data_IF_215836882615
#
_entry.id   IF_215836882615
#
_cell.length_a   1.000
_cell.length_b   1.000
_cell.length_c   1.000
_cell.angle_alpha   90.00
_cell.angle_beta   90.00
_cell.angle_gamma   90.00
#
_symmetry.space_group_name_H-M   'P 1'
#
loop_
_entity.id
_entity.type
_entity.pdbx_description
1 polymer ?
#
# COMPACT_ATOMS: atom_id res chain seq x y z
N UNK A 1 -59.40 -65.78 44.97
CA UNK A 1 -60.33 -66.29 43.91
C UNK A 1 -60.24 -65.33 42.49
N UNK A 2 -59.72 -66.15 41.40
CA UNK A 2 -60.50 -65.79 39.89
C UNK A 2 -60.45 -64.49 39.45
N UNK A 3 -59.94 -63.72 38.20
CA UNK A 3 -58.91 -64.17 37.42
C UNK A 3 -59.22 -63.18 36.34
N UNK A 4 -57.68 -62.90 36.37
CA UNK A 4 -57.26 -62.20 34.01
C UNK A 4 -57.92 -61.11 34.12
N UNK A 5 -56.74 -59.88 33.48
CA UNK A 5 -56.46 -59.88 32.14
C UNK A 5 -55.65 -59.39 31.51
N UNK A 6 -54.41 -59.85 30.85
CA UNK A 6 -52.96 -59.66 29.86
C UNK A 6 -52.36 -58.30 30.60
N UNK A 7 -51.18 -58.70 31.13
CA UNK A 7 -50.22 -58.92 30.30
C UNK A 7 -49.28 -58.15 28.74
N UNK A 8 -48.53 -57.63 29.53
CA UNK A 8 -46.83 -57.77 28.38
C UNK A 8 -47.08 -57.03 27.00
N UNK A 9 -46.63 -55.55 26.60
CA UNK A 9 -44.85 -56.17 25.57
C UNK A 9 -44.85 -54.24 25.63
N UNK A 10 -44.13 -53.90 25.85
CA UNK A 10 -43.08 -52.35 25.13
C UNK A 10 -42.76 -52.91 23.75
N UNK A 11 -43.09 -52.04 22.75
CA UNK A 11 -42.18 -52.04 21.70
C UNK A 11 -42.84 -50.65 21.07
N UNK A 12 -41.42 -50.03 20.24
CA UNK A 12 -41.95 -49.24 19.48
C UNK A 12 -41.84 -47.47 19.98
N UNK A 13 -41.03 -47.19 20.75
CA UNK A 13 -40.75 -45.75 20.84
C UNK A 13 -39.04 -45.63 20.71
N UNK A 14 -38.54 -45.72 19.23
CA UNK A 14 -36.68 -45.97 19.41
C UNK A 14 -37.34 -46.25 17.30
N UNK A 15 -36.40 -45.33 16.99
CA UNK A 15 -35.23 -44.90 15.37
C UNK A 15 -36.57 -44.92 14.20
N UNK A 16 -37.28 -43.63 14.26
CA UNK A 16 -37.82 -42.87 13.30
C UNK A 16 -36.56 -42.67 12.38
N UNK A 17 -35.44 -43.45 12.23
CA UNK A 17 -34.20 -42.89 11.12
C UNK A 17 -34.84 -44.09 9.78
N UNK A 18 -34.32 -43.84 8.85
CA UNK A 18 -34.67 -44.60 7.16
C UNK A 18 -35.61 -44.40 6.32
N UNK A 19 -35.73 -44.73 5.07
CA UNK A 19 -36.97 -44.35 4.03
C UNK A 19 -37.33 -43.31 3.88
N UNK A 20 -36.31 -42.25 3.24
CA UNK A 20 -36.56 -41.25 2.36
C UNK A 20 -36.86 -41.78 1.01
N UNK A 21 -38.69 -41.11 0.60
CA UNK A 21 -39.25 -41.16 -0.78
C UNK A 21 -38.56 -41.57 -1.89
N UNK A 22 -39.49 -42.42 -2.31
CA UNK A 22 -38.35 -42.98 -3.63
C UNK A 22 -39.80 -42.43 -4.91
N UNK A 23 -39.89 -42.37 -6.35
CA UNK A 23 -40.50 -41.81 -7.07
C UNK A 23 -41.61 -40.31 -6.72
N UNK A 24 -40.99 -39.40 -7.39
CA UNK A 24 -41.62 -38.59 -7.91
C UNK A 24 -41.08 -37.57 -8.75
N UNK A 25 -40.46 -38.37 -9.96
CA UNK A 25 -39.92 -37.49 -10.96
C UNK A 25 -41.05 -37.24 -11.72
N UNK A 26 -40.78 -35.79 -12.41
CA UNK A 26 -40.67 -35.48 -14.03
C UNK A 26 -41.14 -33.64 -14.34
N UNK A 27 -40.38 -33.11 -15.01
CA UNK A 27 -40.80 -31.62 -15.34
C UNK A 27 -40.55 -30.73 -14.53
N UNK A 28 -39.10 -30.26 -14.86
CA UNK A 28 -38.56 -28.92 -14.90
C UNK A 28 -37.24 -28.67 -15.41
N UNK A 29 -36.81 -28.37 -15.81
CA UNK A 29 -35.64 -28.24 -17.57
C UNK A 29 -34.80 -27.42 -17.08
N UNK A 30 -33.08 -27.58 -16.80
CA UNK A 30 -32.15 -27.08 -16.70
C UNK A 30 -32.16 -25.73 -15.88
N UNK A 31 -31.91 -25.56 -14.94
CA UNK A 31 -31.48 -24.00 -14.35
C UNK A 31 -30.33 -24.23 -13.56
N UNK A 32 -29.06 -23.75 -13.97
CA UNK A 32 -27.78 -23.82 -14.00
C UNK A 32 -27.37 -24.04 -11.92
N UNK A 33 -26.61 -25.00 -12.18
CA UNK A 33 -25.96 -25.26 -10.61
C UNK A 33 -25.22 -23.74 -10.09
N UNK A 34 -26.43 -23.58 -8.98
CA UNK A 34 -26.24 -21.97 -8.05
C UNK A 34 -25.29 -22.56 -7.25
N UNK A 35 -23.91 -21.86 -7.11
CA UNK A 35 -23.00 -22.68 -6.14
C UNK A 35 -22.90 -21.17 -5.15
N UNK A 36 -23.35 -21.59 -4.00
CA UNK A 36 -23.78 -20.72 -3.00
C UNK A 36 -22.25 -20.04 -2.66
N UNK A 37 -21.97 -18.89 -2.63
CA UNK A 37 -20.67 -18.89 -2.20
C UNK A 37 -20.38 -17.91 -0.77
N UNK A 38 -20.60 -18.30 0.19
CA UNK A 38 -20.51 -17.92 1.07
C UNK A 38 -20.22 -16.10 1.49
N UNK A 39 -20.51 -14.71 1.42
CA UNK A 39 -20.34 -13.49 1.81
C UNK A 39 -19.72 -13.74 2.58
N UNK A 40 -18.15 -13.70 3.25
CA UNK A 40 -17.92 -12.93 4.34
C UNK A 40 -16.42 -13.07 4.01
N UNK A 41 -15.43 -12.16 3.27
CA UNK A 41 -14.09 -12.46 3.79
C UNK A 41 -14.10 -10.59 4.12
N UNK A 42 -13.16 -10.96 5.21
CA UNK A 42 -13.40 -9.31 6.39
C UNK A 42 -11.66 -8.94 5.81
N UNK A 43 -10.92 -9.47 5.29
CA UNK A 43 -9.59 -8.83 4.73
C UNK A 43 -9.64 -7.94 3.61
N UNK A 44 -9.28 -6.31 3.55
CA UNK A 44 -9.81 -5.25 2.60
C UNK A 44 -8.67 -6.04 1.25
N UNK A 45 -7.90 -6.80 0.93
CA UNK A 45 -6.95 -7.05 0.48
C UNK A 45 -7.71 -7.90 -0.78
N UNK A 46 -8.54 -8.72 -0.12
CA UNK A 46 -9.12 -9.45 -1.14
C UNK A 46 -10.60 -9.29 -1.87
N UNK A 47 -10.04 -9.64 -3.41
CA UNK A 47 -11.74 -8.99 -3.40
C UNK A 47 -12.70 -10.47 -3.98
N UNK A 48 -13.52 -10.35 -4.01
CA UNK A 48 -15.16 -11.42 -3.96
C UNK A 48 -15.53 -12.13 -5.12
N UNK A 49 -16.07 -13.04 -5.25
CA UNK A 49 -16.97 -13.52 -6.64
C UNK A 49 -18.44 -13.76 -6.04
N UNK A 50 -19.01 -12.85 -6.69
CA UNK A 50 -20.42 -13.46 -6.49
C UNK A 50 -20.92 -13.59 -7.71
N UNK A 51 -22.45 -14.07 -7.59
CA UNK A 51 -23.30 -14.91 -8.52
C UNK A 51 -24.25 -13.43 -9.17
N UNK A 52 -24.17 -13.41 -10.49
CA UNK A 52 -24.68 -12.51 -11.34
C UNK A 52 -25.87 -13.02 -11.52
N UNK A 53 -27.16 -11.72 -11.16
CA UNK A 53 -28.33 -12.28 -11.98
C UNK A 53 -28.63 -11.83 -13.53
N UNK A 54 -29.41 -12.56 -14.15
CA UNK A 54 -29.42 -12.51 -15.75
C UNK A 54 -30.21 -11.68 -16.29
N UNK A 55 -30.84 -10.23 -15.74
CA UNK A 55 -31.19 -9.40 -16.21
C UNK A 55 -30.52 -8.25 -16.19
N UNK A 56 -30.09 -7.06 -16.91
CA UNK A 56 -29.91 -5.74 -17.03
C UNK A 56 -30.90 -5.00 -17.56
N UNK A 57 -32.09 -5.66 -17.81
CA UNK A 57 -33.27 -4.82 -18.43
C UNK A 57 -33.65 -3.68 -17.69
N UNK A 58 -33.92 -2.43 -17.92
CA UNK A 58 -34.19 -1.50 -17.24
C UNK A 58 -33.29 -0.84 -16.50
N UNK A 59 -31.87 -1.25 -16.25
CA UNK A 59 -30.58 -0.54 -15.80
C UNK A 59 -30.22 0.51 -16.87
N UNK A 60 -30.39 2.16 -16.26
CA UNK A 60 -29.42 3.06 -16.91
C UNK A 60 -28.18 3.36 -16.46
N UNK A 61 -27.30 3.60 -17.30
CA UNK A 61 -25.70 3.91 -16.79
C UNK A 61 -25.42 5.45 -17.18
N UNK A 62 -24.57 5.77 -16.13
CA UNK A 62 -23.92 7.23 -16.44
C UNK A 62 -22.48 6.78 -16.41
N UNK A 63 -21.59 7.36 -17.51
CA UNK A 63 -20.11 7.46 -17.65
C UNK A 63 -19.44 8.24 -16.62
N UNK A 64 -18.79 7.90 -16.22
CA UNK A 64 -17.84 8.63 -15.62
C UNK A 64 -16.36 9.44 -16.34
N UNK A 65 -16.17 10.79 -16.32
CA UNK A 65 -15.41 11.18 -17.29
C UNK A 65 -13.97 11.53 -16.42
N UNK A 66 -12.98 11.04 -16.89
CA UNK A 66 -11.67 11.07 -16.13
C UNK A 66 -11.00 12.35 -17.21
N UNK A 67 -10.35 12.90 -16.58
CA UNK A 67 -9.03 13.82 -16.94
C UNK A 67 -8.05 13.25 -16.29
N UNK A 68 -7.17 13.49 -17.30
CA UNK A 68 -5.62 13.29 -17.23
C UNK A 68 -4.93 14.40 -16.75
N UNK A 69 -4.58 13.76 -15.49
CA UNK A 69 -3.51 14.48 -14.45
C UNK A 69 -2.46 15.53 -15.10
N UNK A 70 -2.43 16.80 -14.78
CA UNK A 70 -1.79 17.87 -15.64
C UNK A 70 -0.28 17.09 -15.05
N UNK A 71 0.51 17.85 -16.37
CA UNK A 71 1.60 17.42 -16.52
C UNK A 71 2.62 18.14 -15.66
N UNK A 72 3.55 17.97 -15.03
CA UNK A 72 4.71 18.77 -14.62
C UNK A 72 5.35 19.56 -15.56
N UNK A 73 5.35 21.15 -15.80
CA UNK A 73 6.26 21.07 -16.85
C UNK A 73 7.44 20.87 -16.85
N UNK A 74 8.36 20.10 -15.85
CA UNK A 74 9.68 19.95 -16.24
C UNK A 74 10.27 18.34 -16.09
N UNK A 75 9.39 17.28 -15.79
CA UNK A 75 9.35 15.90 -15.76
C UNK A 75 7.84 15.17 -16.31
N UNK A 76 8.04 14.58 -16.87
CA UNK A 76 7.20 13.84 -18.35
C UNK A 76 6.67 12.67 -17.12
N UNK A 77 5.51 12.48 -17.20
CA UNK A 77 4.74 11.32 -16.27
C UNK A 77 5.23 10.03 -17.21
N UNK A 78 5.35 9.05 -16.12
CA UNK A 78 5.42 7.17 -16.23
C UNK A 78 4.16 6.82 -16.36
N UNK A 79 3.99 6.03 -16.77
CA UNK A 79 3.02 4.98 -16.96
C UNK A 79 3.38 3.60 -16.82
N UNK A 80 2.84 2.80 -15.79
CA UNK A 80 3.40 1.72 -15.77
C UNK A 80 2.76 0.36 -15.75
N UNK A 81 2.59 -0.86 -17.12
CA UNK A 81 1.62 -1.67 -17.72
C UNK A 81 2.29 -2.83 -16.48
N UNK A 82 3.32 -2.83 -15.37
CA UNK A 82 3.56 -4.28 -14.72
C UNK A 82 2.62 -5.45 -14.20
N UNK A 83 1.79 -5.00 -13.75
CA UNK A 83 0.55 -5.14 -13.68
C UNK A 83 -0.12 -6.33 -15.61
N UNK A 84 -0.40 -5.40 -16.21
CA UNK A 84 -0.72 -6.43 -17.74
C UNK A 84 0.44 -6.63 -17.98
N UNK A 85 1.54 -6.39 -18.07
CA UNK A 85 2.72 -7.37 -18.71
C UNK A 85 3.02 -8.62 -18.01
N UNK A 86 2.93 -9.05 -16.55
CA UNK A 86 2.88 -10.25 -15.73
C UNK A 86 1.61 -11.08 -16.17
N UNK A 87 0.65 -10.69 -16.89
CA UNK A 87 -0.55 -11.65 -17.39
C UNK A 87 -0.18 -12.46 -18.05
N UNK A 88 -0.51 -13.95 -17.95
CA UNK A 88 0.05 -14.85 -18.55
C UNK A 88 -0.07 -15.61 -19.65
N UNK A 89 -2.23 -14.94 -19.68
CA UNK A 89 -2.83 -15.63 -20.94
C UNK A 89 -3.10 -13.90 -22.04
N UNK A 90 -3.69 -14.44 -22.79
CA UNK A 90 -3.94 -13.47 -23.78
C UNK A 90 -5.97 -13.33 -23.41
N UNK A 91 -6.23 -14.45 -22.59
CA UNK A 91 -8.00 -13.82 -21.67
C UNK A 91 -7.45 -12.80 -21.06
N UNK A 92 -6.50 -13.14 -20.05
CA UNK A 92 -6.23 -12.43 -18.77
C UNK A 92 -5.83 -10.82 -19.06
N UNK A 93 -4.92 -10.89 -19.85
CA UNK A 93 -4.51 -9.14 -21.14
C UNK A 93 -6.35 -8.79 -21.43
N UNK A 94 -6.88 -9.51 -22.46
CA UNK A 94 -8.33 -9.12 -23.05
C UNK A 94 -9.48 -8.40 -21.75
N UNK A 95 -9.15 -9.52 -20.66
CA UNK A 95 -10.21 -8.39 -19.80
C UNK A 95 -9.47 -7.55 -19.39
N UNK A 96 -8.60 -7.58 -18.35
CA UNK A 96 -7.42 -6.44 -18.17
C UNK A 96 -7.84 -4.91 -18.91
N UNK A 97 -7.85 -4.89 -20.33
CA UNK A 97 -7.83 -3.91 -21.42
C UNK A 97 -9.66 -3.11 -21.27
N UNK A 98 -9.94 -4.38 -20.99
CA UNK A 98 -11.70 -4.22 -21.16
C UNK A 98 -12.28 -3.54 -19.62
N UNK A 99 -11.62 -3.78 -18.59
CA UNK A 99 -11.91 -3.48 -17.12
C UNK A 99 -12.36 -1.44 -17.32
N UNK A 100 -10.99 -1.42 -17.97
CA UNK A 100 -10.83 0.59 -17.87
C UNK A 100 -12.34 0.79 -18.47
N UNK A 101 -12.84 0.29 -19.27
CA UNK A 101 -14.21 0.93 -20.06
C UNK A 101 -15.44 0.71 -18.76
N UNK A 102 -15.10 -0.46 -18.67
CA UNK A 102 -16.45 -0.90 -17.94
C UNK A 102 -16.73 -0.05 -16.65
N UNK A 103 -15.42 0.00 -15.85
CA UNK A 103 -15.23 0.58 -14.66
C UNK A 103 -15.87 2.39 -14.49
N UNK A 104 -15.67 2.61 -15.43
CA UNK A 104 -16.45 4.02 -16.21
C UNK A 104 -17.60 4.06 -16.20
N UNK A 105 -18.32 3.24 -16.31
CA UNK A 105 -19.90 3.02 -16.78
C UNK A 105 -20.38 3.05 -15.47
N UNK A 106 -21.50 3.46 -14.65
CA UNK A 106 -21.75 3.27 -13.51
C UNK A 106 -23.49 3.12 -13.83
N UNK A 107 -24.21 1.81 -12.92
CA UNK A 107 -25.24 2.01 -12.75
C UNK A 107 -25.89 3.47 -12.35
N UNK A 108 -27.42 4.15 -12.62
CA UNK A 108 -27.49 5.31 -11.98
C UNK A 108 -28.09 4.49 -10.44
N UNK A 109 -28.53 3.30 -10.44
CA UNK A 109 -29.05 2.81 -8.89
C UNK A 109 -28.54 1.81 -9.05
N UNK A 110 -28.27 1.86 -7.46
CA UNK A 110 -28.12 0.27 -6.40
C UNK A 110 -28.50 -0.84 -6.81
N UNK A 111 -27.98 -2.10 -6.96
CA UNK A 111 -29.18 -3.35 -6.11
C UNK A 111 -29.50 -3.42 -5.20
N UNK A 112 -30.22 -4.63 -5.23
CA UNK A 112 -30.48 -5.51 -3.67
C UNK A 112 -29.95 -5.14 -2.49
N UNK A 113 -28.51 -5.73 -2.95
CA UNK A 113 -27.15 -5.59 -2.25
C UNK A 113 -25.86 -4.80 -1.79
N UNK A 114 -26.99 -3.01 -2.00
CA UNK A 114 -26.54 -2.15 -2.00
C UNK A 114 -25.20 -1.44 -3.44
N UNK A 115 -24.83 -1.92 -3.78
CA UNK A 115 -23.67 -1.57 -4.91
C UNK A 115 -24.37 -1.69 -5.94
N UNK A 116 -23.78 -0.77 -6.46
CA UNK A 116 -23.49 0.03 -8.06
C UNK A 116 -22.96 -0.98 -8.94
N UNK A 117 -23.33 -0.96 -9.93
CA UNK A 117 -22.83 -1.92 -10.92
C UNK A 117 -22.29 -1.14 -12.35
N UNK A 118 -21.42 -1.97 -12.83
CA UNK A 118 -20.92 -1.59 -13.92
C UNK A 118 -21.22 -2.08 -15.49
N UNK A 119 -20.78 -1.72 -16.33
CA UNK A 119 -21.40 -2.15 -17.75
C UNK A 119 -20.68 -3.44 -18.02
N UNK A 120 -21.25 -4.73 -18.13
CA UNK A 120 -20.82 -5.86 -18.00
C UNK A 120 -19.58 -6.16 -19.29
N UNK A 121 -19.02 -6.71 -18.92
CA UNK A 121 -17.55 -6.89 -19.88
C UNK A 121 -17.80 -8.26 -20.44
N UNK A 122 -18.25 -8.69 -21.53
CA UNK A 122 -18.34 -10.10 -22.41
C UNK A 122 -16.92 -10.10 -23.06
N UNK A 123 -16.79 -11.15 -22.86
CA UNK A 123 -15.33 -12.03 -23.54
C UNK A 123 -15.50 -12.99 -24.66
N UNK A 124 -15.82 -12.35 -25.79
CA UNK A 124 -17.08 -13.45 -26.85
C UNK A 124 -15.58 -14.89 -27.01
N UNK A 125 -16.26 -15.84 -27.01
CA UNK A 125 -15.77 -16.86 -27.44
C UNK A 125 -14.96 -17.39 -26.06
N UNK A 126 -14.24 -17.32 -25.03
CA UNK A 126 -13.58 -17.06 -24.65
C UNK A 126 -13.90 -17.97 -22.76
N UNK A 127 -13.85 -18.96 -22.38
CA UNK A 127 -14.11 -18.96 -21.20
C UNK A 127 -13.02 -19.40 -20.04
N UNK A 128 -12.70 -18.17 -19.51
CA UNK A 128 -12.27 -17.83 -18.15
C UNK A 128 -12.50 -18.41 -17.01
N UNK A 129 -11.46 -18.99 -15.95
CA UNK A 129 -11.62 -19.69 -15.01
C UNK A 129 -12.12 -18.02 -14.20
N UNK A 130 -12.67 -18.38 -13.34
CA UNK A 130 -12.83 -17.10 -11.83
C UNK A 130 -11.03 -16.76 -11.11
N UNK A 131 -10.16 -17.74 -11.52
CA UNK A 131 -8.43 -17.03 -11.18
C UNK A 131 -7.80 -16.64 -11.96
N UNK A 132 -7.99 -16.74 -13.41
CA UNK A 132 -7.73 -15.56 -13.92
C UNK A 132 -8.49 -14.42 -14.20
N UNK A 133 -10.06 -14.03 -13.94
CA UNK A 133 -10.55 -13.10 -13.86
C UNK A 133 -9.82 -12.42 -13.10
N UNK A 134 -9.83 -12.89 -11.79
CA UNK A 134 -9.32 -12.17 -10.30
C UNK A 134 -7.53 -11.59 -10.61
N UNK A 135 -6.91 -12.83 -11.12
CA UNK A 135 -5.86 -11.99 -11.86
C UNK A 135 -5.41 -10.85 -12.23
N UNK A 136 -6.51 -10.90 -13.33
CA UNK A 136 -6.70 -9.70 -13.99
C UNK A 136 -7.45 -8.40 -13.46
N UNK A 137 -8.29 -8.99 -12.56
CA UNK A 137 -8.80 -7.78 -11.81
C UNK A 137 -7.24 -7.27 -10.70
N UNK A 138 -6.76 -7.44 -10.10
CA UNK A 138 -5.49 -7.45 -9.21
C UNK A 138 -4.65 -6.54 -10.26
N UNK A 139 -4.40 -7.55 -11.63
CA UNK A 139 -2.80 -6.24 -12.40
C UNK A 139 -3.70 -5.16 -12.79
N UNK A 140 -5.09 -4.69 -12.73
CA UNK A 140 -5.60 -3.67 -13.55
C UNK A 140 -5.35 -2.39 -12.16
N UNK A 141 -5.95 -3.17 -11.16
CA UNK A 141 -6.11 -2.05 -9.58
C UNK A 141 -4.38 -2.03 -9.42
N UNK A 142 -3.60 -2.64 -9.44
CA UNK A 142 -1.97 -2.38 -9.24
C UNK A 142 -1.29 -1.51 -10.37
N UNK A 143 -2.11 -1.48 -11.38
CA UNK A 143 -1.70 -0.67 -12.38
C UNK A 143 -1.95 0.80 -12.44
N UNK A 144 -3.69 1.08 -11.75
CA UNK A 144 -4.26 2.35 -11.71
C UNK A 144 -4.42 2.62 -10.16
N UNK A 145 -3.94 3.20 -9.10
CA UNK A 145 -3.81 3.66 -8.27
C UNK A 145 -4.78 4.65 -8.08
N UNK A 146 -5.06 5.60 -9.28
CA UNK A 146 -6.23 6.74 -9.20
C UNK A 146 -7.69 6.25 -9.78
N UNK A 147 -8.04 4.95 -9.65
CA UNK A 147 -9.68 4.30 -9.53
C UNK A 147 -9.55 3.87 -8.05
N UNK A 148 -10.51 4.36 -7.62
CA UNK A 148 -10.72 4.26 -5.96
C UNK A 148 -12.05 3.95 -5.89
N UNK A 149 -13.20 4.00 -6.92
CA UNK A 149 -14.13 3.22 -6.83
C UNK A 149 -14.59 2.39 -7.18
N UNK A 150 -13.51 1.16 -7.22
CA UNK A 150 -13.62 -0.50 -7.58
C UNK A 150 -13.99 -0.96 -5.90
N UNK A 151 -15.16 -1.73 -5.60
CA UNK A 151 -15.40 -2.32 -5.04
C UNK A 151 -14.24 -4.14 -4.78
N UNK A 152 -14.35 -4.39 -3.98
CA UNK A 152 -13.67 -5.87 -3.22
C UNK A 152 -14.87 -6.89 -3.99
N UNK A 153 -15.55 -6.67 -5.50
CA UNK A 153 -16.48 -7.49 -5.26
C UNK A 153 -16.51 -7.45 -6.77
N UNK A 154 -16.48 -8.74 -7.49
CA UNK A 154 -16.98 -9.24 -9.14
C UNK A 154 -17.81 -9.97 -9.45
N UNK A 155 -18.74 -9.99 -9.60
CA UNK A 155 -19.57 -11.05 -10.37
C UNK A 155 -18.90 -11.55 -11.64
N UNK A 156 -19.28 -12.85 -11.85
CA UNK A 156 -19.19 -13.93 -13.47
C UNK A 156 -19.99 -14.67 -13.58
N UNK A 157 -20.43 -14.95 -15.08
CA UNK A 157 -21.43 -15.79 -15.67
C UNK A 157 -20.82 -16.76 -17.37
N UNK A 158 -21.19 -17.70 -17.03
CA UNK A 158 -20.77 -18.20 -18.92
C UNK A 158 -22.47 -18.04 -19.80
N UNK A 159 -21.84 -17.73 -20.78
CA UNK A 159 -23.12 -17.77 -21.90
C UNK A 159 -22.52 -18.60 -23.11
N UNK A 160 -22.74 -19.79 -23.28
CA UNK A 160 -22.01 -20.49 -23.69
C UNK A 160 -20.62 -20.88 -23.97
N UNK A 161 -19.79 -19.90 -24.60
CA UNK A 161 -18.66 -20.27 -25.02
C UNK A 161 -17.76 -19.34 -24.22
N UNK A 162 -18.95 -17.97 -23.87
CA UNK A 162 -18.36 -16.59 -23.72
C UNK A 162 -18.35 -16.48 -22.19
N UNK A 163 -17.12 -15.54 -21.91
CA UNK A 163 -17.08 -15.05 -20.49
C UNK A 163 -17.88 -13.80 -20.08
N UNK A 164 -19.11 -13.75 -18.82
CA UNK A 164 -19.40 -12.08 -18.62
C UNK A 164 -19.04 -12.20 -17.34
N UNK A 165 -18.32 -10.70 -17.47
CA UNK A 165 -17.78 -10.35 -15.92
C UNK A 165 -18.29 -8.67 -15.54
N UNK A 166 -19.03 -8.97 -14.27
CA UNK A 166 -20.13 -7.42 -13.76
C UNK A 166 -18.88 -7.04 -13.09
N UNK A 167 -18.31 -5.62 -12.49
CA UNK A 167 -18.13 -5.10 -11.49
C UNK A 167 -18.75 -4.52 -10.34
N UNK A 168 -18.47 -3.51 -9.34
CA UNK A 168 -18.59 -3.18 -8.39
C UNK A 168 -18.43 -2.33 -8.13
N UNK A 169 -19.03 -0.39 -8.03
CA UNK A 169 -18.42 0.41 -7.46
C UNK A 169 -19.30 0.96 -6.22
N UNK A 170 -18.53 1.72 -5.03
CA UNK A 170 -18.72 1.75 -3.94
C UNK A 170 -19.18 3.10 -3.72
N UNK A 171 -19.30 3.94 -4.67
CA UNK A 171 -20.26 5.53 -4.86
C UNK A 171 -20.30 5.20 -6.61
N UNK A 172 -21.85 6.62 -6.61
CA UNK A 172 -22.17 6.93 -7.55
C UNK A 172 -21.22 7.21 -8.51
N UNK A 173 -21.42 7.45 -9.91
CA UNK A 173 -20.84 7.70 -11.07
C UNK A 173 -20.89 9.28 -10.65
N UNK A 174 -21.70 10.31 -10.26
CA UNK A 174 -21.67 11.64 -9.64
C UNK A 174 -20.71 11.52 -8.80
N UNK A 175 -20.57 10.93 -8.02
CA UNK A 175 -19.67 10.80 -6.79
C UNK A 175 -18.45 10.70 -7.15
N UNK A 176 -17.85 9.45 -7.95
CA UNK A 176 -16.39 9.00 -8.36
C UNK A 176 -16.04 10.34 -9.35
N UNK A 177 -17.25 11.26 -10.34
CA UNK A 177 -16.59 12.44 -11.00
C UNK A 177 -15.56 13.27 -10.14
N UNK A 178 -16.65 13.65 -9.06
CA UNK A 178 -17.15 14.97 -8.21
C UNK A 178 -15.53 14.74 -7.33
N UNK A 179 -15.41 13.38 -6.78
CA UNK A 179 -14.26 12.92 -5.85
C UNK A 179 -12.72 13.00 -7.04
N UNK A 180 -12.95 12.40 -7.98
CA UNK A 180 -11.59 12.53 -8.86
C UNK A 180 -11.43 13.69 -9.65
N UNK A 181 -11.99 14.57 -9.51
CA UNK A 181 -11.79 15.93 -9.51
C UNK A 181 -11.29 16.65 -8.46
N UNK A 182 -11.28 16.42 -7.65
CA UNK A 182 -11.02 17.09 -6.41
C UNK A 182 -9.36 15.98 -6.52
N UNK A 183 -9.18 14.85 -6.77
CA UNK A 183 -8.35 14.40 -6.68
C UNK A 183 -7.20 14.75 -7.45
N UNK A 184 -7.88 14.95 -8.79
CA UNK A 184 -7.08 15.07 -10.01
C UNK A 184 -6.42 17.01 -9.26
N UNK A 185 -6.80 18.13 -8.96
CA UNK A 185 -6.80 19.03 -8.88
C UNK A 185 -6.06 18.90 -7.27
N UNK A 186 -6.01 18.31 -6.81
CA UNK A 186 -4.41 18.39 -5.32
C UNK A 186 -3.10 17.81 -6.07
N UNK A 187 -3.49 16.45 -6.75
CA UNK A 187 -2.49 16.16 -7.96
C UNK A 187 -1.71 17.37 -8.32
N UNK A 188 -2.16 17.73 -8.89
CA UNK A 188 -2.19 19.02 -10.07
C UNK A 188 -0.97 20.15 -10.04
N UNK A 189 -2.01 20.52 -8.25
CA UNK A 189 -1.09 21.20 -7.00
C UNK A 189 0.26 21.31 -6.69
N UNK A 190 0.45 19.70 -6.46
CA UNK A 190 1.86 19.43 -5.97
C UNK A 190 2.70 19.13 -7.07
N UNK A 191 2.34 18.62 -8.10
CA UNK A 191 2.81 18.72 -9.56
C UNK A 191 3.74 19.92 -9.78
N UNK A 192 2.62 20.78 -9.66
CA UNK A 192 3.23 22.47 -10.24
C UNK A 192 3.71 23.11 -8.90
N UNK A 193 4.09 22.05 -7.85
CA UNK A 193 5.59 22.56 -6.82
C UNK A 193 6.71 22.07 -7.21
N UNK A 194 6.54 21.39 -8.30
CA UNK A 194 8.20 20.49 -8.64
C UNK A 194 9.18 21.91 -9.42
N UNK A 195 10.33 21.88 -9.11
CA UNK A 195 10.92 22.92 -9.39
C UNK A 195 12.06 22.51 -10.61
N UNK A 196 12.32 23.46 -11.57
CA UNK A 196 13.39 22.84 -12.49
C UNK A 196 14.70 21.78 -12.34
N UNK A 197 15.35 21.22 -12.29
CA UNK A 197 16.48 20.80 -12.46
C UNK A 197 16.98 19.51 -10.76
N UNK A 198 15.17 19.74 -10.32
CA UNK A 198 15.46 18.51 -9.24
C UNK A 198 15.50 16.83 -9.89
N UNK A 199 16.56 16.30 -9.28
CA UNK A 199 17.39 14.89 -9.23
C UNK A 199 16.31 14.03 -9.10
N UNK A 200 16.01 12.83 -9.71
CA UNK A 200 14.85 12.00 -8.73
C UNK A 200 15.11 11.80 -7.44
N UNK A 201 16.12 11.53 -6.15
CA UNK A 201 15.79 11.23 -5.24
C UNK A 201 15.48 13.00 -4.57
N UNK A 202 15.78 13.79 -5.52
CA UNK A 202 15.05 15.13 -4.61
C UNK A 202 13.48 15.13 -4.57
N UNK A 203 12.96 14.72 -5.88
CA UNK A 203 11.42 14.57 -6.02
C UNK A 203 11.15 13.30 -4.94
N UNK A 204 11.64 12.50 -5.39
CA UNK A 204 11.15 11.63 -4.36
C UNK A 204 10.76 12.02 -2.70
N UNK A 205 12.03 12.60 -2.42
CA UNK A 205 11.77 12.77 -1.22
C UNK A 205 11.05 14.24 -0.53
N UNK A 206 10.81 14.97 -1.75
CA UNK A 206 9.42 15.80 -1.98
C UNK A 206 8.16 15.36 -1.96
N UNK A 207 8.19 14.09 -2.62
CA UNK A 207 6.55 13.31 -2.73
C UNK A 207 6.54 12.85 -1.63
N UNK A 208 6.92 11.47 -0.69
CA UNK A 208 7.75 11.61 0.45
C UNK A 208 7.20 12.15 1.56
N UNK A 209 7.72 13.33 1.43
CA UNK A 209 7.60 14.54 2.56
C UNK A 209 5.98 14.82 2.77
N UNK A 210 5.71 15.03 1.04
CA UNK A 210 4.49 15.66 1.24
C UNK A 210 3.40 15.00 1.28
N UNK A 211 3.57 13.70 1.09
CA UNK A 211 2.28 12.51 1.83
C UNK A 211 2.43 12.52 3.36
N UNK A 212 3.55 12.49 3.82
CA UNK A 212 3.63 12.18 5.55
C UNK A 212 3.20 13.43 6.12
N UNK A 213 3.51 14.32 5.81
CA UNK A 213 3.17 15.94 6.20
C UNK A 213 1.39 15.79 5.93
N UNK A 214 0.92 15.47 5.00
CA UNK A 214 -0.35 15.74 4.89
C UNK A 214 -1.16 14.66 5.08
N UNK A 215 -0.87 13.63 5.32
CA UNK A 215 -1.74 12.12 5.83
C UNK A 215 -1.60 12.16 6.97
N UNK A 216 -2.85 11.56 7.94
CA UNK A 216 -2.71 10.53 9.12
C UNK A 216 -2.27 9.14 8.87
N UNK A 217 -1.43 7.99 9.65
CA UNK A 217 -1.95 6.83 9.78
C UNK A 217 -3.38 6.47 10.24
N UNK A 218 -4.47 5.61 9.82
CA UNK A 218 -5.18 4.81 10.24
C UNK A 218 -5.51 3.29 10.76
N UNK A 219 -4.53 3.23 11.73
CA UNK A 219 -4.39 1.40 11.95
C UNK A 219 -5.76 1.15 12.95
N UNK A 220 -6.96 1.63 12.50
CA UNK A 220 -8.05 1.14 13.35
C UNK A 220 -9.38 0.47 12.45
N UNK A 221 -8.82 1.07 10.53
CA UNK A 221 -9.71 0.34 9.74
C UNK A 221 -9.44 -1.13 9.13
N UNK A 222 -10.48 -1.85 9.26
CA UNK A 222 -10.43 -3.24 8.91
C UNK A 222 -10.89 -3.47 8.12
N UNK A 223 -11.77 -3.00 7.10
CA UNK A 223 -12.18 -3.04 5.96
C UNK A 223 -12.88 -2.08 5.11
N UNK A 224 -13.24 -2.40 3.97
CA UNK A 224 -13.80 -0.88 2.89
C UNK A 224 -14.94 -0.69 3.46
N UNK A 225 -15.80 -1.59 3.91
CA UNK A 225 -16.98 -0.69 5.21
C UNK A 225 -16.58 0.08 6.26
N UNK A 226 -15.64 -0.10 6.78
CA UNK A 226 -15.07 1.36 7.98
C UNK A 226 -15.22 2.47 7.17
N UNK A 227 -14.82 2.11 5.57
CA UNK A 227 -14.53 3.67 4.73
C UNK A 227 -13.24 3.53 4.10
N UNK A 228 -13.74 2.97 2.26
CA UNK A 228 -13.39 3.18 1.35
C UNK A 228 -11.66 3.82 1.03
N UNK A 229 -11.95 5.28 1.70
CA UNK A 229 -11.36 6.09 1.17
C UNK A 229 -9.90 5.71 1.64
N UNK A 230 -9.90 5.07 2.81
CA UNK A 230 -8.25 4.78 3.51
C UNK A 230 -7.63 4.38 2.95
N UNK A 231 -8.33 3.41 1.83
CA UNK A 231 -7.29 2.13 0.84
C UNK A 231 -7.11 2.77 -0.31
N UNK A 232 -7.18 3.73 -0.38
CA UNK A 232 -6.99 5.07 -2.00
C UNK A 232 -5.87 5.84 -1.60
N UNK A 233 -5.42 6.93 -2.93
CA UNK A 233 -4.74 7.62 -2.92
C UNK A 233 -5.44 8.75 -2.85
N UNK A 234 -6.86 8.57 -2.98
CA UNK A 234 -7.88 9.99 -2.62
C UNK A 234 -7.97 9.71 -1.06
N UNK A 235 -7.77 9.11 -0.22
CA UNK A 235 -7.58 9.22 1.36
C UNK A 235 -6.41 9.61 1.62
N UNK A 236 -5.49 9.13 1.36
CA UNK A 236 -4.31 9.75 2.07
C UNK A 236 -3.88 11.42 1.15
N UNK A 237 -4.33 11.59 -0.34
CA UNK A 237 -3.99 13.09 -1.06
C UNK A 237 -4.74 13.88 -0.41
N UNK A 238 -6.30 13.83 -0.68
CA UNK A 238 -7.32 14.37 -0.28
C UNK A 238 -7.88 14.28 0.89
N UNK A 239 -8.00 13.32 1.52
CA UNK A 239 -8.62 13.28 2.95
C UNK A 239 -8.01 14.10 3.94
N UNK A 240 -6.65 13.31 3.84
CA UNK A 240 -5.45 13.02 4.84
C UNK A 240 -5.45 12.29 5.75
N UNK A 241 -5.91 11.30 5.42
CA UNK A 241 -6.35 9.97 6.62
C UNK A 241 -6.21 8.51 5.73
N UNK A 242 -5.34 7.88 6.03
CA UNK A 242 -5.11 6.27 5.19
C UNK A 242 -4.41 5.37 6.09
N UNK A 243 -4.67 4.14 5.43
CA UNK A 243 -4.23 3.00 5.74
C UNK A 243 -3.04 2.65 4.77
N UNK A 244 -2.04 1.66 5.00
CA UNK A 244 -0.42 1.53 4.37
C UNK A 244 -0.85 1.48 2.83
N UNK A 245 -1.70 0.84 2.42
CA UNK A 245 -2.43 0.96 1.05
C UNK A 245 -2.91 2.22 0.45
N UNK A 246 -3.01 3.01 1.00
CA UNK A 246 -3.10 4.26 0.49
C UNK A 246 -1.72 5.46 0.36
N UNK A 247 -1.27 5.25 1.76
CA UNK A 247 0.01 5.41 1.69
C UNK A 247 0.99 5.02 0.51
N UNK A 248 1.27 4.07 -0.22
CA UNK A 248 1.98 3.15 -0.67
C UNK A 248 1.20 3.59 -2.61
N UNK A 249 -0.54 3.67 -3.13
CA UNK A 249 -1.24 4.05 -3.88
C UNK A 249 -0.72 5.64 -4.15
N UNK A 250 -0.82 6.39 -3.09
CA UNK A 250 0.43 7.81 -3.33
C UNK A 250 0.78 8.32 -3.80
N UNK A 251 2.00 7.15 -3.44
CA UNK A 251 3.44 7.56 -3.49
C UNK A 251 3.25 6.86 -5.05
N UNK A 252 2.81 5.43 -5.51
CA UNK A 252 2.90 5.20 -6.65
C UNK A 252 2.18 6.38 -7.75
N UNK A 253 1.14 6.98 -7.58
CA UNK A 253 0.64 7.65 -8.30
C UNK A 253 1.58 8.91 -8.43
N UNK A 254 2.14 9.64 -7.44
CA UNK A 254 2.97 10.90 -7.24
C UNK A 254 4.07 11.00 -8.34
N UNK A 255 4.64 9.81 -7.90
CA UNK A 255 6.29 9.55 -8.07
C UNK A 255 5.76 9.35 -9.72
N UNK A 256 5.32 7.91 -10.08
CA UNK A 256 4.93 8.08 -11.85
C UNK A 256 4.59 9.39 -12.50
N UNK A 257 3.67 10.16 -11.74
CA UNK A 257 3.46 11.30 -12.13
C UNK A 257 4.36 12.43 -12.50
N UNK A 258 5.58 12.43 -11.87
CA UNK A 258 6.80 12.96 -11.88
C UNK A 258 7.46 12.54 -12.63
N UNK A 259 8.00 11.65 -12.77
CA UNK A 259 8.27 10.66 -13.86
C UNK A 259 9.25 9.90 -13.31
N UNK A 260 9.02 8.98 -12.35
CA UNK A 260 9.90 8.33 -11.56
C UNK A 260 9.02 6.80 -11.59
N UNK A 261 9.99 6.00 -12.47
CA UNK A 261 8.99 4.45 -12.10
C UNK A 261 9.08 4.02 -10.60
N UNK A 262 7.74 4.12 -10.28
CA UNK A 262 7.20 3.35 -8.87
C UNK A 262 5.86 2.46 -8.60
N UNK A 263 6.16 1.28 -8.00
CA UNK A 263 5.04 -0.02 -8.13
C UNK A 263 4.82 -0.23 -6.22
N UNK A 264 3.54 -0.50 -6.43
CA UNK A 264 2.89 -1.27 -4.87
C UNK A 264 3.91 -2.56 -4.79
N UNK A 265 3.87 -3.07 -3.65
CA UNK A 265 4.58 -4.15 -3.02
C UNK A 265 3.78 -4.36 -2.25
N UNK A 266 3.26 -6.09 -1.90
CA UNK A 266 2.24 -6.89 -1.33
C UNK A 266 3.09 -7.47 -0.48
N UNK A 267 2.93 -7.52 0.80
CA UNK A 267 3.64 -8.47 1.96
C UNK A 267 2.94 -8.53 3.34
N UNK A 268 4.00 -9.02 4.24
CA UNK A 268 3.61 -8.85 5.69
C UNK A 268 4.58 -8.04 6.50
N UNK A 269 4.00 -6.96 7.68
CA UNK A 269 5.04 -6.64 8.21
C UNK A 269 4.37 -6.76 9.67
N UNK A 270 5.47 -7.03 10.90
CA UNK A 270 5.31 -7.50 12.45
C UNK A 270 3.44 -8.56 12.03
N UNK A 271 3.69 -8.95 10.49
CA UNK A 271 2.74 -10.49 10.98
C UNK A 271 1.47 -10.17 10.83
N UNK A 272 1.39 -8.78 10.35
CA UNK A 272 -0.19 -8.13 9.24
C UNK A 272 -0.09 -7.62 7.78
N UNK A 273 -0.61 -8.14 7.07
CA UNK A 273 -0.54 -7.49 5.61
C UNK A 273 -0.61 -6.02 5.53
N UNK A 274 0.63 -5.69 4.55
CA UNK A 274 1.30 -4.72 4.34
C UNK A 274 1.54 -4.07 3.24
N UNK A 275 1.12 -3.10 2.63
CA UNK A 275 1.90 -2.11 0.82
C UNK A 275 2.72 -1.35 1.31
N UNK A 276 3.66 -1.22 0.41
CA UNK A 276 4.45 0.00 0.47
C UNK A 276 4.87 -0.45 -0.99
N UNK A 277 6.27 0.41 -1.09
CA UNK A 277 6.54 0.68 -2.47
C UNK A 277 7.77 -0.12 -3.23
N UNK A 278 8.15 -0.20 -4.46
CA UNK A 278 9.73 0.01 -4.65
C UNK A 278 9.82 1.01 -6.05
N UNK A 279 10.81 1.45 -6.01
CA UNK A 279 11.34 2.66 -6.30
C UNK A 279 12.77 2.73 -7.40
N UNK A 280 12.51 3.26 -8.53
CA UNK A 280 13.87 3.21 -9.88
C UNK A 280 14.21 4.68 -9.55
N UNK A 281 15.32 4.75 -9.08
CA UNK A 281 16.47 6.27 -8.62
C UNK A 281 17.63 5.37 -9.60
N UNK A 282 17.87 6.37 -10.33
CA UNK A 282 19.56 6.10 -10.80
C UNK A 282 19.70 5.34 -12.04
N UNK A 283 19.04 4.48 -12.17
CA UNK A 283 18.52 3.39 -12.79
C UNK A 283 18.75 2.29 -11.46
N UNK A 284 18.56 2.39 -10.24
CA UNK A 284 18.60 1.33 -9.83
C UNK A 284 17.42 1.24 -8.68
N UNK A 285 17.20 -0.18 -8.17
CA UNK A 285 16.10 -0.07 -7.31
C UNK A 285 15.81 -0.43 -5.98
N UNK A 286 14.96 0.17 -5.46
CA UNK A 286 15.05 0.61 -3.73
C UNK A 286 13.33 -0.39 -3.37
N UNK A 287 13.43 -0.38 -2.18
CA UNK A 287 12.30 -0.01 -1.37
C UNK A 287 11.81 0.92 -0.71
N UNK A 288 10.77 1.48 -0.52
CA UNK A 288 10.42 2.78 -0.40
C UNK A 288 9.24 2.31 0.92
N UNK A 289 8.80 2.52 2.04
CA UNK A 289 7.59 2.65 3.45
C UNK A 289 7.39 3.88 3.63
N UNK A 290 6.65 4.79 3.18
CA UNK A 290 6.36 5.82 3.64
C UNK A 290 5.50 5.79 4.89
N UNK A 291 4.48 4.84 5.30
CA UNK A 291 3.94 4.25 6.36
C UNK A 291 4.96 3.85 7.59
N UNK A 292 5.87 3.18 7.77
CA UNK A 292 6.74 3.30 8.74
C UNK A 292 7.65 4.20 8.73
N UNK A 293 8.01 4.87 8.01
CA UNK A 293 8.36 5.99 7.70
C UNK A 293 7.61 7.64 8.73
N UNK A 294 6.10 7.45 8.49
CA UNK A 294 5.60 8.54 8.96
C UNK A 294 5.18 8.12 11.03
N UNK A 295 5.45 9.17 11.28
CA UNK A 295 5.60 9.16 12.57
C UNK A 295 4.86 10.46 13.41
N UNK A 296 4.51 10.34 14.76
CA UNK A 296 3.96 11.26 15.31
C UNK A 296 5.18 12.31 15.54
N UNK A 297 6.10 12.18 15.34
CA UNK A 297 7.72 13.64 15.62
C UNK A 297 7.71 14.14 13.92
N UNK A 298 6.81 13.60 13.21
CA UNK A 298 7.50 13.94 11.43
C UNK A 298 7.98 12.67 10.91
N UNK A 299 8.09 13.03 9.48
CA UNK A 299 8.94 12.11 9.06
C UNK A 299 10.12 12.01 9.61
N UNK A 300 10.44 10.49 9.60
CA UNK A 300 11.69 9.67 8.91
C UNK A 300 12.00 9.31 7.73
N UNK A 301 13.67 8.66 7.74
CA UNK A 301 13.55 8.19 6.62
C UNK A 301 14.36 7.07 6.60
N UNK A 302 14.33 5.90 7.74
CA UNK A 302 14.47 4.56 8.17
C UNK A 302 14.29 3.52 6.79
N UNK A 303 12.94 3.51 5.98
CA UNK A 303 12.79 3.02 5.34
C UNK A 303 12.68 4.08 3.63
N UNK A 304 13.31 4.76 3.88
CA UNK A 304 13.30 5.38 2.40
C UNK A 304 14.92 5.02 1.60
N UNK A 305 14.49 4.64 0.37
CA UNK A 305 15.92 3.51 -0.69
C UNK A 305 16.27 2.73 0.12
N UNK A 306 16.01 1.74 0.74
CA UNK A 306 16.66 0.65 1.52
C UNK A 306 16.80 -0.78 0.44
N UNK A 307 17.82 -1.36 0.94
CA UNK A 307 17.90 -2.49 -0.38
C UNK A 307 16.53 -3.63 0.55
N UNK A 308 16.76 -4.61 -0.69
CA UNK A 308 16.00 -6.04 0.05
C UNK A 308 16.74 -6.31 1.66
N UNK A 309 18.16 -6.62 1.40
CA UNK A 309 18.65 -7.22 3.30
C UNK A 309 17.89 -5.98 4.26
N UNK A 310 17.57 -4.82 3.91
CA UNK A 310 17.07 -3.98 5.33
C UNK A 310 15.68 -4.29 5.26
N UNK A 311 15.07 -3.88 4.01
CA UNK A 311 13.06 -4.31 4.19
C UNK A 311 13.14 -5.76 5.11
N UNK A 312 13.25 -6.45 4.63
CA UNK A 312 13.37 -8.46 5.56
C UNK A 312 13.78 -8.29 7.02
N UNK A 313 14.40 -7.06 7.40
CA UNK A 313 14.44 -7.15 8.64
C UNK A 313 13.33 -7.10 9.73
N UNK A 314 12.29 -6.58 9.15
CA UNK A 314 11.15 -6.24 9.73
C UNK A 314 9.76 -7.41 8.47
N UNK A 315 10.24 -6.92 7.25
CA UNK A 315 9.03 -7.25 6.43
C UNK A 315 8.75 -8.52 5.75
N UNK A 316 8.06 -9.12 5.13
CA UNK A 316 8.14 -10.75 4.51
C UNK A 316 7.32 -9.67 3.16
N UNK A 317 8.13 -10.26 1.99
CA UNK A 317 7.61 -10.04 0.60
C UNK A 317 6.83 -11.27 0.09
N UNK A 318 5.58 -10.70 -0.34
CA UNK A 318 4.90 -11.65 -1.02
C UNK A 318 5.40 -12.54 -2.35
N UNK A 319 5.17 -13.76 -2.92
CA UNK A 319 5.66 -14.01 -4.08
C UNK A 319 5.19 -13.51 -5.02
N UNK A 320 6.03 -13.38 -6.39
CA UNK A 320 5.47 -12.91 -7.23
C UNK A 320 4.31 -14.21 -8.02
N UNK A 321 3.71 -13.35 -8.88
CA UNK A 321 2.33 -14.06 -9.49
C UNK A 321 2.77 -15.48 -10.21
N UNK A 322 4.22 -15.87 -10.88
CA UNK A 322 4.35 -16.52 -11.44
C UNK A 322 4.71 -17.95 -10.66
N UNK A 323 4.65 -17.62 -9.55
CA UNK A 323 5.13 -18.45 -8.25
C UNK A 323 3.85 -18.86 -7.59
N UNK A 324 3.10 -18.66 -7.45
CA UNK A 324 1.58 -18.77 -7.15
C UNK A 324 0.52 -19.20 -8.67
N UNK A 325 0.18 -20.60 -8.22
CA UNK A 325 -0.62 -21.14 -8.92
C UNK A 325 -2.14 -20.59 -8.96
N UNK A 326 -2.69 -20.65 -10.15
CA UNK A 326 -4.11 -20.53 -10.55
C UNK A 326 -4.84 -20.36 -9.28
N UNK A 327 -5.16 -21.66 -8.94
CA UNK A 327 -5.91 -22.18 -7.81
C UNK A 327 -5.46 -21.64 -6.55
N UNK A 328 -4.51 -21.31 -6.09
CA UNK A 328 -3.69 -20.65 -5.22
C UNK A 328 -4.35 -19.44 -5.11
N UNK A 329 -4.37 -18.57 -6.41
CA UNK A 329 -4.85 -17.28 -6.09
C UNK A 329 -6.62 -16.46 -5.84
N UNK A 330 -6.97 -17.90 -5.82
CA UNK A 330 -8.59 -17.78 -4.71
C UNK A 330 -8.51 -17.72 -3.67
N UNK A 331 -7.38 -18.34 -3.07
CA UNK A 331 -7.13 -18.52 -1.50
C UNK A 331 -7.16 -17.05 -1.03
N UNK A 332 -8.20 -16.76 -0.26
CA UNK A 332 -8.48 -15.98 0.98
C UNK A 332 -7.62 -15.80 1.91
N UNK A 333 -6.75 -14.08 1.67
CA UNK A 333 -5.94 -13.53 2.28
C UNK A 333 -4.49 -13.83 1.66
N UNK A 334 -4.10 -14.93 0.42
CA UNK A 334 -3.47 -15.06 -0.59
C UNK A 334 -2.95 -13.36 -1.34
N UNK A 335 -2.04 -13.14 -0.65
CA UNK A 335 -1.09 -11.86 -1.15
C UNK A 335 0.07 -12.46 -1.96
N UNK A 336 -0.15 -11.72 -3.28
CA UNK A 336 1.21 -12.22 -4.33
C UNK A 336 1.50 -10.54 -5.10
N UNK A 337 2.64 -10.48 -5.64
CA UNK A 337 2.88 -9.24 -6.65
C UNK A 337 2.85 -9.32 -7.91
N UNK A 338 2.61 -8.26 -8.94
CA UNK A 338 3.12 -8.47 -10.57
C UNK A 338 4.47 -7.95 -11.29
N UNK A 339 4.97 -7.64 -10.21
CA UNK A 339 6.94 -7.45 -9.76
C UNK A 339 7.31 -7.34 -8.73
N UNK A 340 8.14 -7.72 -8.57
CA UNK A 340 9.27 -7.63 -7.68
C UNK A 340 10.64 -7.27 -8.19
N UNK A 341 11.40 -6.12 -8.30
CA UNK A 341 12.80 -5.86 -9.13
C UNK A 341 13.66 -7.00 -7.45
N UNK A 342 14.82 -6.71 -8.06
CA UNK A 342 15.86 -6.72 -6.98
C UNK A 342 16.49 -5.01 -6.79
N UNK A 343 16.40 -5.01 -5.21
CA UNK A 343 16.83 -4.14 -4.34
C UNK A 343 18.07 -4.30 -3.64
N UNK A 344 19.38 -4.03 -4.63
CA UNK A 344 20.77 -4.58 -4.05
C UNK A 344 21.90 -3.05 -3.43
N UNK A 345 21.25 -1.63 -4.24
CA UNK A 345 22.20 -0.55 -4.01
C UNK A 345 21.38 0.25 -2.53
N UNK A 346 22.27 0.81 -1.82
CA UNK A 346 21.97 2.12 -0.79
C UNK A 346 22.02 3.18 -1.41
N UNK A 347 22.58 3.64 -2.60
CA UNK A 347 23.31 5.05 -3.20
C UNK A 347 22.10 6.30 -2.85
N UNK A 348 20.94 5.86 -2.96
CA UNK A 348 19.81 6.90 -3.26
C UNK A 348 19.35 6.55 -1.99
N UNK A 349 19.82 5.75 -0.43
CA UNK A 349 19.19 5.98 0.92
C UNK A 349 19.66 7.53 1.14
N UNK A 350 18.57 7.77 2.55
CA UNK A 350 17.89 8.76 2.53
C UNK A 350 19.34 9.09 3.19
N UNK A 351 20.13 8.64 4.32
CA UNK A 351 21.25 8.55 5.43
C UNK A 351 22.30 8.21 4.53
N UNK A 352 22.38 7.71 3.54
CA UNK A 352 23.40 7.16 2.70
C UNK A 352 24.06 9.02 1.86
N UNK A 353 22.92 9.48 1.51
CA UNK A 353 23.48 10.88 1.00
C UNK A 353 23.24 11.78 2.47
N UNK A 354 22.77 11.77 3.39
CA UNK A 354 22.74 13.24 4.30
C UNK A 354 22.92 12.81 5.35
N UNK A 355 23.35 11.79 5.98
CA UNK A 355 23.78 11.34 7.43
C UNK A 355 25.48 11.72 7.57
N UNK A 356 25.84 11.97 8.44
CA UNK A 356 27.46 12.31 8.71
C UNK A 356 27.72 10.96 9.06
N UNK A 357 28.90 10.74 8.49
CA UNK A 357 29.24 9.05 8.60
C UNK A 357 31.00 9.06 9.67
N UNK A 358 30.63 7.99 10.33
CA UNK A 358 31.83 7.96 10.93
C UNK A 358 32.53 6.67 11.24
N UNK A 359 33.76 6.34 10.56
CA UNK A 359 34.51 4.67 10.52
C UNK A 359 35.39 5.06 11.23
N UNK A 360 35.83 6.13 11.84
CA UNK A 360 37.03 6.05 13.07
C UNK A 360 36.70 7.24 13.89
N UNK A 361 37.67 7.25 15.03
CA UNK A 361 37.98 8.67 15.65
C UNK A 361 38.65 9.73 15.83
N UNK A 362 39.12 9.98 14.36
CA UNK A 362 40.32 10.33 13.93
C UNK A 362 40.02 12.13 13.53
N UNK A 363 41.04 12.80 13.54
CA UNK A 363 40.57 14.55 13.62
C UNK A 363 39.54 14.89 12.23
N UNK A 364 40.02 13.98 11.19
CA UNK A 364 39.70 14.22 10.40
C UNK A 364 37.94 13.62 10.22
N UNK A 365 37.48 12.87 10.62
CA UNK A 365 36.75 12.52 10.67
C UNK A 365 35.47 13.26 11.93
N UNK A 366 36.14 13.47 12.71
CA UNK A 366 35.37 14.24 13.75
C UNK A 366 35.24 15.85 13.58
N UNK A 367 36.34 16.16 12.57
CA UNK A 367 35.78 17.68 11.92
C UNK A 367 34.21 17.69 11.10
N UNK A 368 34.42 17.01 10.25
CA UNK A 368 33.24 16.36 9.16
C UNK A 368 31.91 16.88 10.22
N UNK A 369 31.80 15.63 11.11
CA UNK A 369 30.54 15.64 12.47
C UNK A 369 30.14 16.82 12.67
N UNK A 370 31.38 17.57 13.10
CA UNK A 370 31.76 19.13 13.76
C UNK A 370 30.58 20.04 12.56
N UNK A 371 31.09 20.10 11.68
CA UNK A 371 30.55 20.73 9.91
C UNK A 371 29.21 20.20 10.18
N UNK A 372 28.71 18.97 10.41
CA UNK A 372 27.30 18.39 9.98
C UNK A 372 26.53 18.77 10.95
N UNK A 373 26.98 18.94 12.19
CA UNK A 373 26.45 19.81 13.92
C UNK A 373 26.07 21.28 13.31
N UNK A 374 27.05 22.29 12.72
CA UNK A 374 26.96 23.44 12.63
C UNK A 374 26.03 23.75 11.75
N UNK A 375 25.79 22.54 10.31
CA UNK A 375 24.63 22.58 9.04
C UNK A 375 23.43 22.94 9.56
N UNK A 376 23.31 22.07 10.62
CA UNK A 376 21.80 20.65 11.15
C UNK A 376 21.18 22.44 12.07
N UNK A 377 22.41 23.08 12.80
CA UNK A 377 22.06 23.50 13.71
C UNK A 377 21.75 24.98 12.75
N UNK A 378 22.11 25.48 12.32
CA UNK A 378 21.99 26.90 10.88
C UNK A 378 20.41 26.17 10.27
N UNK A 379 20.31 25.21 9.93
CA UNK A 379 19.05 24.66 9.19
C UNK A 379 17.99 24.62 10.13
N UNK A 380 18.18 24.85 11.44
CA UNK A 380 17.51 24.92 12.93
C UNK A 380 16.17 23.03 12.56
N UNK A 381 17.51 21.89 11.83
CA UNK A 381 17.22 20.67 11.86
C UNK A 381 17.04 20.05 13.13
N UNK A 382 15.39 18.86 13.30
CA UNK A 382 15.75 18.46 14.26
C UNK A 382 16.23 17.09 14.39
N UNK A 383 16.86 16.55 13.73
CA UNK A 383 17.43 15.52 13.67
C UNK A 383 18.92 15.51 12.72
N UNK A 384 20.36 15.10 13.67
CA UNK A 384 21.41 14.36 12.84
C UNK A 384 22.14 13.64 12.99
N UNK A 385 21.51 12.75 11.46
CA UNK A 385 21.97 11.51 11.63
C UNK A 385 23.25 11.11 11.57
N UNK A 386 23.55 10.05 12.52
CA UNK A 386 25.14 9.78 11.93
C UNK A 386 25.24 8.01 11.78
N UNK A 387 25.46 7.95 10.82
CA UNK A 387 25.84 6.60 9.86
C UNK A 387 27.40 5.86 10.59
N UNK A 388 27.06 4.60 11.32
CA UNK A 388 28.82 3.82 11.62
C UNK A 388 29.51 2.90 10.36
N UNK A 389 30.65 3.08 10.56
CA UNK A 389 31.63 2.15 8.95
C UNK A 389 31.90 1.05 9.86
N UNK A 390 32.12 -0.06 9.04
CA UNK A 390 32.41 -1.56 9.56
C UNK A 390 33.25 -1.60 10.35
N UNK A 391 34.57 -0.34 10.82
CA UNK A 391 35.46 -0.99 11.43
C UNK A 391 35.37 -1.07 12.95
N UNK A 392 34.48 -0.96 13.55
CA UNK A 392 33.25 -1.06 14.78
C UNK A 392 32.80 -1.62 15.13
N UNK A 393 32.07 -2.64 16.14
CA UNK A 393 30.65 -2.51 16.36
C UNK A 393 29.89 -1.42 16.75
N UNK A 394 28.60 -1.66 16.36
CA UNK A 394 27.50 -0.57 16.42
C UNK A 394 27.88 0.17 17.80
N UNK A 395 27.61 -1.12 18.84
CA UNK A 395 27.40 -0.55 20.43
C UNK A 395 28.62 0.10 20.93
N UNK A 396 30.35 -0.27 20.04
CA UNK A 396 31.33 0.49 20.80
C UNK A 396 31.07 1.90 19.85
N UNK A 397 30.74 2.27 18.74
CA UNK A 397 30.29 3.40 18.54
C UNK A 397 29.98 4.02 19.14
N UNK A 398 28.60 3.97 19.85
CA UNK A 398 27.87 4.50 20.30
C UNK A 398 28.34 4.71 22.25
N UNK A 399 28.60 3.83 22.92
CA UNK A 399 29.52 3.67 23.67
C UNK A 399 30.69 5.09 23.79
N UNK A 400 31.79 5.16 22.50
CA UNK A 400 32.70 5.74 22.80
C UNK A 400 31.90 7.09 22.36
N UNK A 401 30.94 7.57 21.78
CA UNK A 401 30.23 8.64 21.50
C UNK A 401 29.49 9.18 22.62
N UNK A 402 29.11 8.70 23.43
CA UNK A 402 27.60 9.37 24.60
C UNK A 402 27.49 8.28 25.64
N UNK A 403 28.29 7.18 25.93
CA UNK A 403 28.17 6.86 27.24
C UNK A 403 29.67 6.38 27.88
N UNK A 404 30.95 6.64 27.29
CA UNK A 404 31.77 6.15 27.85
C UNK A 404 33.17 7.58 27.98
N UNK A 405 33.78 8.08 28.57
CA UNK A 405 34.81 9.00 28.80
C UNK A 405 35.30 8.71 27.85
N UNK A 406 35.77 9.86 26.87
CA UNK A 406 35.49 11.52 27.00
C UNK A 406 34.31 11.89 26.35
N UNK A 407 33.27 10.98 26.34
CA UNK A 407 31.51 11.19 25.89
C UNK A 407 31.55 12.49 24.56
N UNK A 408 32.27 11.40 23.43
CA UNK A 408 32.83 12.53 22.32
C UNK A 408 32.22 13.24 21.82
N UNK A 409 30.79 12.40 21.44
CA UNK A 409 29.68 13.56 20.76
C UNK A 409 29.44 15.01 21.59
N UNK A 410 29.32 15.05 22.96
CA UNK A 410 29.42 16.42 23.35
C UNK A 410 30.64 16.97 23.85
N UNK A 411 31.92 16.74 23.09
CA UNK A 411 32.98 17.84 22.64
C UNK A 411 32.78 18.18 21.46
N UNK A 412 32.08 17.72 20.60
CA UNK A 412 31.63 17.89 19.26
C UNK A 412 30.43 19.00 19.16
N UNK A 413 29.59 19.02 20.40
CA UNK A 413 28.50 20.09 20.34
C UNK A 413 29.31 21.58 21.10
N UNK A 414 30.60 21.14 21.70
CA UNK A 414 30.92 22.14 22.38
C UNK A 414 31.99 22.61 20.73
N UNK A 415 32.69 22.25 20.36
CA UNK A 415 33.05 22.61 19.45
C UNK A 415 32.42 23.27 17.95
N UNK A 416 31.34 22.91 17.79
CA UNK A 416 30.18 23.86 17.15
C UNK A 416 29.89 25.03 17.81
N UNK A 417 29.21 25.15 18.84
CA UNK A 417 28.49 26.05 19.52
C UNK A 417 29.64 27.15 19.70
N UNK A 418 30.94 26.85 19.66
CA UNK A 418 31.70 28.02 19.73
C UNK A 418 31.98 28.73 18.59
N UNK A 419 31.48 27.92 17.20
CA UNK A 419 31.31 28.79 15.61
C UNK A 419 30.01 29.09 15.59
N UNK A 420 28.72 28.81 16.65
CA UNK A 420 27.63 29.07 16.33
C UNK A 420 26.74 30.51 16.99
N UNK A 421 26.35 31.78 16.07
CA UNK A 421 25.50 32.69 17.03
C UNK A 421 24.75 31.95 18.49
N UNK A 422 24.32 32.93 19.17
CA UNK A 422 23.74 32.47 20.30
C UNK A 422 22.42 32.24 20.02
N UNK A 423 21.92 32.54 18.89
CA UNK A 423 20.51 31.78 18.33
C UNK A 423 20.58 30.53 17.53
N UNK A 424 21.56 30.33 17.41
CA UNK A 424 21.49 28.70 16.69
C UNK A 424 21.98 27.62 17.32
N UNK A 425 22.71 28.11 18.56
CA UNK A 425 23.57 27.23 19.70
C UNK A 425 22.17 26.03 20.47
N UNK A 426 22.88 25.16 20.21
CA UNK A 426 22.90 23.38 20.34
C UNK A 426 22.38 23.33 21.52
N UNK A 427 21.46 23.25 22.60
CA UNK A 427 21.55 22.71 24.02
C UNK A 427 22.00 21.62 24.35
N UNK A 428 23.01 21.26 25.28
CA UNK A 428 23.74 19.79 24.81
C UNK A 428 22.70 19.34 25.92
N UNK A 429 22.19 19.51 26.80
CA UNK A 429 21.23 19.04 28.28
C UNK A 429 19.99 18.52 27.86
N UNK A 430 19.47 19.40 26.35
CA UNK A 430 18.56 18.78 25.64
C UNK A 430 18.39 17.77 24.72
N UNK A 431 19.36 17.25 24.48
CA UNK A 431 20.14 16.40 23.67
C UNK A 431 19.74 14.45 23.68
N UNK A 432 19.05 13.75 22.71
CA UNK A 432 18.60 12.45 22.89
C UNK A 432 18.94 12.06 22.08
N UNK A 433 18.88 10.31 22.08
CA UNK A 433 18.98 9.83 20.60
C UNK A 433 18.45 8.28 20.49
N UNK A 434 18.30 8.33 18.93
CA UNK A 434 17.74 7.51 18.81
C UNK A 434 17.99 6.31 17.98
N UNK A 435 18.13 4.90 18.07
CA UNK A 435 19.35 4.05 17.83
C UNK A 435 18.35 3.43 16.91
N UNK A 436 19.30 2.85 15.69
CA UNK A 436 18.84 2.20 14.48
C UNK A 436 20.05 0.97 14.56
N UNK A 437 20.03 -0.22 14.95
CA UNK A 437 21.76 -1.07 15.12
C UNK A 437 21.30 -1.49 13.36
N UNK A 438 20.41 -2.24 13.17
CA UNK A 438 19.99 -2.87 11.30
C UNK A 438 20.73 -1.83 10.38
N UNK A 439 20.40 -0.92 10.58
CA UNK A 439 21.24 0.93 9.66
C UNK A 439 22.19 0.89 9.65
N UNK A 440 23.10 0.39 11.29
CA UNK A 440 24.21 0.79 12.16
C UNK A 440 24.28 2.56 11.60
N UNK A 441 22.96 2.51 12.63
CA UNK A 441 22.67 4.45 12.46
C UNK A 441 22.07 4.78 13.92
N UNK A 442 22.32 6.36 14.29
CA UNK A 442 22.07 6.65 14.77
C UNK A 442 21.35 8.05 14.71
N UNK A 443 20.40 8.55 15.21
CA UNK A 443 19.68 9.70 14.75
C UNK A 443 19.98 10.31 16.52
N UNK A 444 20.58 11.73 16.24
CA UNK A 444 20.73 12.67 17.34
C UNK A 444 19.37 13.72 17.60
N UNK A 445 18.62 13.75 18.48
CA UNK A 445 17.51 14.95 18.54
C UNK A 445 18.12 15.58 19.40
N UNK A 446 17.93 16.81 18.03
CA UNK A 446 18.60 18.07 18.50
C UNK A 446 17.26 19.17 19.22
N UNK A 447 18.16 19.96 20.09
CA UNK A 447 17.38 20.90 20.75
C UNK A 447 18.61 22.28 20.34
N UNK A 448 17.61 23.25 20.60
CA UNK A 448 18.16 24.56 20.65
C UNK A 448 18.10 25.45 21.84
N UNK A 449 19.12 26.04 22.17
CA UNK A 449 18.95 27.21 23.62
C UNK A 449 18.26 28.27 23.31
N UNK A 450 17.36 28.68 22.46
CA UNK A 450 16.43 29.52 21.74
C UNK A 450 15.21 28.68 22.60
N UNK A 451 14.70 27.80 21.83
CA UNK A 451 13.73 26.99 22.21
C UNK A 451 13.49 26.71 23.75
N UNK A 452 14.43 27.03 24.67
CA UNK A 452 13.94 27.18 26.58
C UNK A 452 13.87 28.37 26.67
N UNK A 453 13.68 29.69 25.86
CA UNK A 453 13.27 30.35 26.45
C UNK A 453 12.02 30.77 26.16
N UNK A 454 11.41 29.91 25.24
CA UNK A 454 9.59 30.96 25.27
C UNK A 454 8.79 29.62 25.64
N UNK A 455 9.28 28.50 26.52
CA UNK A 455 8.49 27.76 27.26
C UNK A 455 8.16 28.13 28.94
#
# INVERSE_FOLDING_TARGET
MKKTTSRIIYVLFFILLTAIFTCCTIYFINLGRTTIIDNKSTSPDTINAVNIDGDDTGLSYRTVTIKDFSESPYYKPIKTTKGRESLSSESEKKLYDLITKSVTIISETKDENDHYRTERVNIEGIHMSESEIRRSINAFVFDNPHIFWLDNLFGYAYVGEDTMVEFYSVISADECEKKYLVLNSAVNRVMASLEDGMSEFERERFMHDFVINNCIYKGTVASLSDGWEYFSAYGSIVKGEAVCEGYAKSMQLLLNLSGIECMTIRGDSEGVGHMWNVVKIDDEWYHLDSTWDDTTNGAIYDFFNIDDEMIKTSHTISPIVDEVSLDQSKENDLRYNFFIPQCTSTQAGYYSKNAAVITTFDEETNNKVISALINAANSKEKYLPIMFGKEMQYEEYINTLFFNQPYKFYSYVNSANEQLDDEHKIDRDGLSIVKNENASLVRVVLAYTSDSEES
#
